data_IF_719193142538
#
_entry.id   IF_719193142538
#
_cell.length_a   1.000
_cell.length_b   1.000
_cell.length_c   1.000
_cell.angle_alpha   90.00
_cell.angle_beta   90.00
_cell.angle_gamma   90.00
#
_symmetry.space_group_name_H-M   'P 1'
#
loop_
_entity.id
_entity.type
_entity.pdbx_description
1 polymer ?
#
# COMPACT_ATOMS: atom_id res chain seq x y z
N UNK A 1 56.52 29.23 -34.82
CA UNK A 1 56.48 27.90 -33.81
C UNK A 1 54.75 28.30 -34.25
N UNK A 2 54.13 27.26 -34.49
CA UNK A 2 52.85 27.43 -33.82
C UNK A 2 51.55 27.97 -34.48
N UNK A 3 50.38 27.73 -35.06
CA UNK A 3 49.90 26.53 -35.46
C UNK A 3 48.70 27.18 -36.66
N UNK A 4 48.38 26.11 -37.08
CA UNK A 4 47.24 26.39 -38.14
C UNK A 4 46.25 25.97 -37.74
N UNK A 5 45.18 26.83 -37.65
CA UNK A 5 43.48 26.47 -37.35
C UNK A 5 43.14 26.22 -38.67
N UNK A 6 42.47 24.97 -39.28
CA UNK A 6 42.04 24.64 -40.29
C UNK A 6 40.37 23.84 -39.56
N UNK A 7 39.39 24.76 -40.27
CA UNK A 7 37.78 24.39 -39.82
C UNK A 7 37.43 22.85 -40.75
N UNK A 8 37.43 21.73 -40.34
CA UNK A 8 37.09 20.83 -40.98
C UNK A 8 35.46 20.89 -40.70
N UNK A 9 34.46 21.10 -41.15
CA UNK A 9 33.01 20.81 -41.22
C UNK A 9 32.37 19.54 -41.68
N UNK A 10 32.21 18.67 -40.83
CA UNK A 10 31.82 16.88 -40.85
C UNK A 10 30.50 17.34 -41.14
N UNK A 11 29.81 16.96 -42.47
CA UNK A 11 27.87 16.13 -42.17
C UNK A 11 28.12 14.73 -41.76
N UNK A 12 27.58 14.47 -40.57
CA UNK A 12 27.39 13.95 -39.85
C UNK A 12 25.65 13.41 -40.61
N UNK A 13 25.17 12.35 -41.52
CA UNK A 13 23.89 11.99 -41.68
C UNK A 13 23.46 11.41 -40.49
N UNK A 14 22.24 12.05 -39.71
CA UNK A 14 21.88 11.08 -38.51
C UNK A 14 20.34 10.06 -39.50
N UNK A 15 20.55 8.91 -39.93
CA UNK A 15 19.50 8.15 -40.25
C UNK A 15 18.86 7.71 -39.08
N UNK A 16 17.82 8.66 -39.11
CA UNK A 16 16.62 8.03 -37.93
C UNK A 16 15.94 6.69 -38.45
N UNK A 17 16.22 6.08 -37.40
CA UNK A 17 15.80 4.55 -36.98
C UNK A 17 14.54 4.70 -35.91
N UNK A 18 13.47 5.28 -36.31
CA UNK A 18 12.18 5.23 -35.45
C UNK A 18 11.49 3.87 -35.48
N UNK A 19 12.35 2.77 -34.53
CA UNK A 19 11.99 1.53 -34.36
C UNK A 19 10.94 1.84 -33.25
N UNK A 20 9.39 2.01 -33.93
CA UNK A 20 8.16 1.63 -32.93
C UNK A 20 8.24 0.58 -32.24
N UNK A 21 9.32 -0.11 -31.19
CA UNK A 21 9.82 -0.99 -30.24
C UNK A 21 8.63 -1.24 -29.43
N UNK A 22 7.56 -2.25 -30.49
CA UNK A 22 6.63 -3.22 -29.32
C UNK A 22 7.91 -3.88 -28.37
N UNK A 23 7.27 -3.50 -26.57
CA UNK A 23 7.90 -4.25 -25.97
C UNK A 23 7.48 -5.32 -25.85
N UNK A 24 8.30 -6.78 -25.56
CA UNK A 24 8.26 -8.07 -26.18
C UNK A 24 7.38 -8.25 -24.70
N UNK A 25 6.10 -8.84 -25.17
CA UNK A 25 5.04 -9.75 -24.29
C UNK A 25 5.19 -10.55 -23.27
N UNK A 26 5.26 -10.47 -22.06
CA UNK A 26 5.72 -11.19 -21.05
C UNK A 26 4.40 -12.67 -21.15
N UNK A 27 5.04 -13.50 -21.13
CA UNK A 27 3.91 -15.15 -21.95
C UNK A 27 3.45 -15.32 -21.07
N UNK A 28 2.23 -15.91 -21.08
CA UNK A 28 1.08 -16.03 -19.45
C UNK A 28 1.59 -17.15 -18.51
N UNK A 29 2.30 -18.03 -19.03
CA UNK A 29 2.61 -18.86 -18.20
C UNK A 29 4.14 -18.15 -17.22
N UNK A 30 4.83 -17.10 -17.66
CA UNK A 30 5.53 -16.08 -16.36
C UNK A 30 4.57 -15.45 -14.70
N UNK A 31 3.57 -15.74 -15.33
CA UNK A 31 2.77 -15.01 -14.10
C UNK A 31 2.11 -16.13 -13.28
N UNK A 32 1.86 -15.97 -11.52
CA UNK A 32 1.24 -16.65 -10.99
C UNK A 32 -0.33 -16.71 -11.38
N UNK A 33 -0.49 -18.09 -11.07
CA UNK A 33 -2.42 -18.42 -11.61
C UNK A 33 -3.06 -19.03 -10.48
N UNK A 34 -4.30 -18.77 -10.65
CA UNK A 34 -5.34 -19.20 -9.63
C UNK A 34 -5.72 -20.75 -10.53
N UNK A 35 -5.71 -21.64 -9.57
CA UNK A 35 -6.41 -23.08 -9.51
C UNK A 35 -6.92 -23.49 -8.12
N UNK A 36 -8.46 -23.12 -8.22
CA UNK A 36 -8.91 -23.26 -7.02
C UNK A 36 -8.67 -22.43 -5.98
N UNK A 37 -8.53 -23.21 -4.77
CA UNK A 37 -8.03 -22.41 -3.65
C UNK A 37 -6.74 -21.87 -3.78
N UNK A 38 -5.89 -22.65 -4.84
CA UNK A 38 -4.32 -22.58 -4.56
C UNK A 38 -3.92 -21.37 -5.20
N UNK A 39 -2.67 -20.73 -5.34
CA UNK A 39 -2.32 -19.71 -6.11
C UNK A 39 -0.68 -20.99 -6.67
N UNK A 40 -0.62 -20.69 -7.66
CA UNK A 40 0.42 -21.71 -8.37
C UNK A 40 1.26 -20.60 -9.21
N UNK A 41 2.90 -21.32 -9.24
CA UNK A 41 3.70 -20.53 -9.45
C UNK A 41 3.93 -20.76 -11.03
N UNK A 42 4.95 -19.98 -11.74
CA UNK A 42 5.40 -20.30 -13.08
C UNK A 42 5.73 -21.87 -13.14
N UNK A 43 6.60 -22.28 -12.30
CA UNK A 43 7.61 -23.24 -11.91
C UNK A 43 6.55 -24.69 -11.25
N UNK A 44 4.87 -24.56 -11.27
CA UNK A 44 4.05 -25.39 -10.95
C UNK A 44 4.05 -25.96 -9.30
N UNK A 45 4.81 -24.93 -9.01
CA UNK A 45 4.96 -24.83 -7.22
C UNK A 45 3.17 -24.26 -6.86
N UNK A 46 2.66 -24.86 -5.88
CA UNK A 46 1.98 -23.89 -4.78
C UNK A 46 2.69 -22.36 -4.40
N UNK A 47 2.31 -21.44 -4.45
CA UNK A 47 2.44 -20.31 -3.98
C UNK A 47 1.77 -19.93 -2.41
N UNK A 48 2.65 -19.96 -1.26
CA UNK A 48 1.72 -19.68 0.11
C UNK A 48 2.30 -18.28 0.42
N UNK A 49 1.20 -17.25 0.06
CA UNK A 49 1.77 -15.95 0.32
C UNK A 49 1.88 -15.70 1.72
N UNK A 50 3.47 -15.09 2.32
CA UNK A 50 3.94 -14.96 3.52
C UNK A 50 4.83 -13.44 3.89
N UNK A 51 4.24 -12.67 4.12
CA UNK A 51 5.02 -11.44 4.23
C UNK A 51 4.50 -10.01 5.08
N UNK A 52 4.90 -8.82 4.21
CA UNK A 52 4.74 -7.71 5.17
C UNK A 52 4.03 -6.40 4.22
N UNK A 53 3.09 -5.54 4.76
CA UNK A 53 2.82 -4.34 4.05
C UNK A 53 3.66 -2.91 4.52
N UNK A 54 4.20 -2.88 3.54
CA UNK A 54 4.65 -0.78 3.42
C UNK A 54 3.56 0.59 3.67
N UNK A 55 3.55 -0.16 4.43
CA UNK A 55 2.09 0.93 5.51
C UNK A 55 2.85 1.92 5.94
N UNK A 56 2.14 3.22 6.36
CA UNK A 56 2.98 4.58 6.38
C UNK A 56 3.78 4.75 5.41
N UNK A 57 3.95 4.65 4.25
CA UNK A 57 4.76 5.19 3.40
C UNK A 57 4.23 6.12 2.13
N UNK A 58 3.43 5.37 1.13
CA UNK A 58 2.83 5.65 0.11
C UNK A 58 1.24 6.14 0.42
N UNK A 59 0.63 6.17 1.83
CA UNK A 59 -0.23 6.09 2.86
C UNK A 59 -0.32 6.22 4.12
N UNK A 60 0.38 7.45 4.76
CA UNK A 60 0.73 7.94 6.14
C UNK A 60 -0.58 7.53 7.06
N UNK A 61 -0.58 7.26 8.46
CA UNK A 61 -1.22 6.72 9.28
C UNK A 61 -1.03 7.83 10.44
N UNK A 62 -1.79 8.28 11.27
CA UNK A 62 -1.39 9.32 12.17
C UNK A 62 -0.53 8.14 13.68
N UNK A 63 -1.49 7.10 13.65
CA UNK A 63 -0.36 6.09 14.97
C UNK A 63 0.63 5.64 14.28
N UNK A 64 1.02 5.49 13.26
CA UNK A 64 2.19 5.07 12.93
C UNK A 64 3.47 6.73 13.47
N UNK A 65 2.90 7.32 13.36
CA UNK A 65 3.83 8.58 14.06
C UNK A 65 3.70 8.57 15.50
N UNK A 66 2.43 8.09 16.25
CA UNK A 66 2.44 8.29 17.62
C UNK A 66 1.11 9.57 17.75
N UNK A 67 0.62 9.66 16.98
CA UNK A 67 -0.75 10.58 16.91
C UNK A 67 -1.72 9.78 16.87
N UNK A 68 -2.87 10.13 17.83
CA UNK A 68 -4.38 9.58 17.67
C UNK A 68 -5.54 10.92 16.92
N UNK A 69 -5.39 12.04 17.26
CA UNK A 69 -6.29 12.88 16.52
C UNK A 69 -5.95 13.17 14.81
N UNK A 70 -4.46 13.28 14.93
CA UNK A 70 -4.46 13.51 13.51
C UNK A 70 -3.99 12.23 12.55
N UNK A 71 -4.92 12.00 12.12
CA UNK A 71 -4.96 10.11 11.73
C UNK A 71 -5.13 9.95 10.38
N UNK A 72 -5.25 10.99 9.58
CA UNK A 72 -4.77 10.35 7.70
C UNK A 72 -4.33 11.72 7.17
N UNK A 73 -3.48 11.15 6.36
CA UNK A 73 -2.25 11.96 5.45
C UNK A 73 -2.80 13.48 4.71
N UNK A 74 -3.73 13.55 4.82
CA UNK A 74 -3.80 15.05 4.78
C UNK A 74 -4.10 15.85 6.36
N UNK A 75 -4.43 15.34 7.22
CA UNK A 75 -4.70 15.56 8.67
C UNK A 75 -3.17 16.32 9.52
N UNK A 76 -2.43 14.53 8.77
CA UNK A 76 -0.71 14.96 8.95
C UNK A 76 -0.28 16.18 8.77
N UNK A 77 -0.41 16.21 6.98
CA UNK A 77 0.16 17.22 6.04
C UNK A 77 -0.43 18.57 7.01
N UNK A 78 -1.39 18.86 7.16
CA UNK A 78 -2.00 20.36 7.42
C UNK A 78 -1.60 20.40 9.11
N UNK A 79 -1.70 19.61 10.06
CA UNK A 79 -1.03 19.59 11.27
C UNK A 79 0.90 20.08 10.83
N UNK A 80 1.42 19.36 9.49
CA UNK A 80 3.19 19.71 9.81
C UNK A 80 2.61 21.46 8.79
N UNK A 81 2.15 21.53 8.00
CA UNK A 81 2.17 22.95 7.36
C UNK A 81 1.69 24.37 8.59
N UNK A 82 0.88 23.55 9.48
CA UNK A 82 0.78 25.26 10.60
C UNK A 82 1.63 25.19 11.76
N UNK A 83 2.60 23.92 11.17
CA UNK A 83 3.40 24.10 12.24
C UNK A 83 5.02 24.53 11.72
N UNK A 84 5.91 23.88 10.86
CA UNK A 84 6.86 24.73 10.03
C UNK A 84 6.45 25.25 9.00
N UNK A 85 5.43 25.27 8.11
CA UNK A 85 5.55 25.99 6.69
C UNK A 85 5.15 24.95 5.59
N UNK A 86 4.44 25.73 4.87
CA UNK A 86 4.20 24.36 3.51
C UNK A 86 5.33 23.93 2.96
N UNK A 87 6.82 25.20 2.21
CA UNK A 87 8.02 24.67 1.87
C UNK A 87 8.63 23.35 3.12
N UNK A 88 8.58 23.42 4.62
CA UNK A 88 9.16 22.97 4.80
C UNK A 88 8.52 21.55 4.97
N UNK A 89 7.46 21.24 5.01
CA UNK A 89 6.49 20.00 4.56
C UNK A 89 6.77 19.47 3.87
N UNK A 90 6.73 20.16 2.85
CA UNK A 90 7.04 19.59 1.08
C UNK A 90 8.58 18.79 1.32
N UNK A 91 9.50 19.65 1.54
CA UNK A 91 10.85 19.03 2.18
C UNK A 91 11.31 17.54 2.74
N UNK A 92 10.23 17.75 4.00
CA UNK A 92 9.97 16.65 4.70
C UNK A 92 8.92 15.84 3.93
N UNK A 93 8.11 15.56 3.23
CA UNK A 93 7.50 14.38 2.66
C UNK A 93 8.63 13.93 1.23
N UNK A 94 9.22 14.79 1.18
CA UNK A 94 10.25 14.29 -0.10
C UNK A 94 11.64 13.38 0.14
N UNK A 95 11.87 14.50 1.35
CA UNK A 95 12.77 13.27 1.86
C UNK A 95 12.18 11.85 2.98
N UNK A 96 11.02 12.12 3.33
CA UNK A 96 10.05 10.94 3.99
C UNK A 96 10.28 9.62 2.78
N UNK A 97 9.55 10.30 1.49
CA UNK A 97 9.57 8.87 0.82
C UNK A 97 10.42 8.49 0.03
N UNK A 98 11.74 9.45 -0.14
CA UNK A 98 12.75 8.78 -0.67
C UNK A 98 13.12 7.97 0.73
N UNK A 99 13.48 8.06 1.90
CA UNK A 99 14.34 7.55 2.89
C UNK A 99 13.25 6.37 3.66
N UNK A 100 12.45 6.08 3.66
CA UNK A 100 11.41 5.65 4.67
C UNK A 100 11.26 4.43 3.48
N UNK A 101 11.32 3.64 2.69
CA UNK A 101 11.14 2.75 2.12
C UNK A 101 12.23 2.46 1.08
N UNK A 102 13.59 1.77 1.16
CA UNK A 102 14.36 1.92 0.45
C UNK A 102 14.54 0.26 -0.38
N UNK A 103 15.82 0.41 -1.07
CA UNK A 103 16.21 -0.98 -1.43
C UNK A 103 16.88 -1.85 -0.17
N UNK A 104 17.57 -1.12 0.87
CA UNK A 104 17.90 -1.84 2.14
C UNK A 104 16.77 -2.20 2.96
N UNK A 105 15.83 -2.14 2.83
CA UNK A 105 14.18 -2.36 3.21
C UNK A 105 14.06 -3.60 2.57
N UNK A 106 14.11 -3.34 1.21
CA UNK A 106 13.44 -5.19 0.55
C UNK A 106 14.34 -5.92 0.89
N UNK A 107 15.95 -5.79 0.58
CA UNK A 107 16.90 -6.59 1.09
C UNK A 107 16.52 -7.29 2.27
N UNK A 108 15.84 -6.48 3.33
CA UNK A 108 15.65 -6.94 4.76
C UNK A 108 14.54 -8.14 4.82
N UNK A 109 13.45 -7.99 4.00
CA UNK A 109 11.95 -8.07 4.13
C UNK A 109 12.46 -9.70 3.49
N UNK A 110 13.28 -9.42 2.48
CA UNK A 110 13.91 -10.87 1.46
C UNK A 110 14.62 -12.18 2.73
N UNK A 111 15.27 -11.11 3.35
CA UNK A 111 16.39 -11.94 3.79
C UNK A 111 15.62 -13.09 5.42
N UNK A 112 14.54 -12.18 5.35
CA UNK A 112 13.74 -13.11 6.41
C UNK A 112 12.91 -14.15 5.95
N UNK A 113 13.04 -14.45 4.87
CA UNK A 113 12.14 -15.50 3.99
C UNK A 113 10.73 -15.34 3.68
N UNK A 114 10.51 -13.62 3.42
CA UNK A 114 9.30 -13.33 3.04
C UNK A 114 9.24 -13.28 1.83
N UNK A 115 8.17 -13.93 0.86
CA UNK A 115 8.21 -13.66 -0.31
C UNK A 115 7.11 -12.98 -1.24
N UNK A 116 6.39 -12.51 -0.42
CA UNK A 116 4.98 -11.28 -1.19
C UNK A 116 5.27 -9.93 -0.22
N UNK A 117 5.14 -8.63 -0.67
CA UNK A 117 5.19 -7.40 -0.30
C UNK A 117 3.54 -6.42 -1.21
N UNK A 118 2.99 -6.43 0.07
CA UNK A 118 1.82 -5.44 -0.06
C UNK A 118 2.20 -4.18 0.30
N UNK A 119 1.95 -2.98 -0.84
CA UNK A 119 2.25 -2.08 -1.35
C UNK A 119 1.00 -1.20 -1.46
N UNK A 120 0.70 -0.94 -0.44
CA UNK A 120 -0.66 0.45 -0.52
C UNK A 120 0.01 1.44 -0.38
N UNK A 121 -1.09 2.48 -1.18
CA UNK A 121 -1.06 3.58 -2.01
C UNK A 121 -2.23 4.18 -2.12
N UNK A 122 -2.35 6.21 -2.44
CA UNK A 122 -2.89 6.61 -2.31
C UNK A 122 -3.62 7.22 -3.38
N UNK A 123 -4.22 7.12 -4.16
CA UNK A 123 -4.60 7.49 -5.73
C UNK A 123 -4.47 8.39 -6.46
N UNK A 124 -3.87 9.95 -5.39
CA UNK A 124 -2.90 10.69 -5.57
C UNK A 124 -1.62 10.69 -6.46
N UNK A 125 -1.27 9.96 -6.62
CA UNK A 125 -0.23 9.73 -6.77
C UNK A 125 0.33 9.53 -8.52
N UNK A 126 -0.97 9.02 -8.45
CA UNK A 126 -1.43 8.88 -10.24
C UNK A 126 -2.13 10.26 -11.09
N UNK A 127 -2.32 11.44 -10.30
CA UNK A 127 -3.36 12.47 -10.47
C UNK A 127 -2.08 13.46 -10.71
N UNK A 128 -2.79 14.90 -11.08
CA UNK A 128 -2.11 16.04 -10.89
C UNK A 128 -2.58 16.87 -9.62
N UNK A 129 -3.21 16.07 -8.52
CA UNK A 129 -3.35 16.96 -7.36
C UNK A 129 -2.23 17.24 -6.28
N UNK A 130 -2.28 17.91 -5.26
CA UNK A 130 -1.02 17.96 -4.48
C UNK A 130 -1.03 16.50 -3.50
N UNK A 131 -0.29 15.77 -3.34
CA UNK A 131 -0.36 14.78 -2.02
C UNK A 131 1.10 14.53 -1.59
N UNK A 132 1.38 15.04 -0.37
CA UNK A 132 2.64 14.79 0.83
C UNK A 132 3.62 15.71 -0.09
N UNK A 133 3.70 17.10 -0.69
CA UNK A 133 4.62 18.18 -0.79
C UNK A 133 4.46 18.13 -2.23
N UNK A 134 3.48 17.13 -3.04
CA UNK A 134 4.24 17.46 -4.51
C UNK A 134 2.46 17.24 -5.32
N UNK A 135 2.50 17.92 -6.33
CA UNK A 135 1.73 17.38 -7.23
C UNK A 135 2.14 16.73 -8.68
N UNK A 136 2.64 15.75 -8.92
CA UNK A 136 2.83 14.48 -10.08
C UNK A 136 2.22 13.19 -9.99
N UNK A 137 0.88 13.68 -11.17
CA UNK A 137 0.61 12.47 -12.21
C UNK A 137 1.29 11.48 -12.35
N UNK A 138 2.95 10.79 -11.99
CA UNK A 138 3.93 10.28 -12.39
C UNK A 138 4.58 9.90 -11.26
N UNK A 139 4.90 10.40 -10.44
CA UNK A 139 5.19 9.78 -9.22
C UNK A 139 5.34 8.43 -8.32
N UNK A 140 3.15 7.54 -8.73
CA UNK A 140 3.39 6.65 -8.04
C UNK A 140 3.81 5.38 -9.14
N UNK A 141 4.00 5.89 -9.91
CA UNK A 141 4.89 4.39 -11.52
C UNK A 141 6.16 5.18 -10.84
N UNK A 142 6.97 5.46 -10.77
CA UNK A 142 8.64 5.86 -10.13
C UNK A 142 8.67 5.23 -8.85
N UNK A 143 7.74 5.53 -7.67
CA UNK A 143 8.13 4.27 -7.11
C UNK A 143 7.55 3.17 -6.84
N UNK A 144 6.55 2.54 -7.50
CA UNK A 144 6.14 0.99 -8.09
C UNK A 144 6.88 0.54 -8.62
N UNK A 145 7.87 1.15 -9.61
CA UNK A 145 8.94 1.11 -11.10
C UNK A 145 10.42 0.53 -9.96
N UNK A 146 10.59 0.88 -8.61
CA UNK A 146 11.80 0.92 -7.81
C UNK A 146 11.28 -0.34 -6.94
N UNK A 147 10.17 -0.14 -6.64
CA UNK A 147 9.92 -1.47 -5.63
C UNK A 147 9.65 -2.91 -6.38
N UNK A 148 9.46 -2.96 -7.56
CA UNK A 148 9.24 -4.03 -8.86
C UNK A 148 10.57 -4.18 -8.93
N UNK A 149 11.73 -3.23 -9.35
CA UNK A 149 13.52 -3.60 -9.50
C UNK A 149 13.73 -4.63 -8.07
N UNK A 150 13.68 -3.74 -6.72
CA UNK A 150 13.79 -4.19 -5.65
C UNK A 150 12.91 -5.69 -5.86
N UNK A 151 11.92 -6.05 -5.62
CA UNK A 151 11.01 -7.48 -5.13
C UNK A 151 11.80 -8.66 -6.44
N UNK A 152 12.12 -7.89 -7.93
CA UNK A 152 12.80 -8.52 -8.79
C UNK A 152 14.00 -9.04 -8.39
N UNK A 153 15.10 -8.32 -7.66
CA UNK A 153 15.87 -8.70 -7.39
C UNK A 153 16.40 -9.96 -6.17
N UNK A 154 15.26 -9.79 -5.18
CA UNK A 154 14.85 -10.41 -4.63
C UNK A 154 14.06 -12.00 -4.51
N UNK A 155 13.85 -12.00 -5.64
CA UNK A 155 12.89 -12.94 -5.57
C UNK A 155 11.25 -12.66 -5.30
N UNK A 156 10.71 -11.60 -4.63
CA UNK A 156 9.58 -11.55 -3.65
C UNK A 156 8.68 -10.71 -4.91
N UNK A 157 7.21 -11.43 -4.67
CA UNK A 157 5.77 -10.96 -5.41
C UNK A 157 5.71 -9.31 -4.43
N UNK A 158 4.90 -8.73 -5.51
CA UNK A 158 4.42 -7.50 -5.02
C UNK A 158 2.59 -7.24 -5.68
N UNK A 159 1.90 -7.14 -4.50
CA UNK A 159 0.51 -6.72 -4.44
C UNK A 159 0.46 -5.17 -4.52
N UNK A 160 -0.50 -4.85 -5.39
CA UNK A 160 -0.21 -3.28 -5.65
C UNK A 160 -2.10 -3.18 -5.18
N UNK A 161 -2.05 -2.29 -3.92
CA UNK A 161 -3.21 -1.97 -2.88
C UNK A 161 -3.47 -0.55 -3.00
N UNK A 162 -4.87 -0.18 -3.85
CA UNK A 162 -5.36 1.27 -3.60
C UNK A 162 -6.33 1.63 -2.38
N UNK A 163 -5.13 1.91 -1.09
CA UNK A 163 -5.56 1.73 -0.08
C UNK A 163 -6.48 3.06 -0.13
N UNK A 164 -6.55 4.49 -0.45
CA UNK A 164 -7.04 5.44 -0.17
C UNK A 164 -7.71 5.73 -2.04
N UNK A 165 -8.91 5.40 -2.56
CA UNK A 165 -9.45 5.72 -3.19
C UNK A 165 -10.28 6.93 -3.84
N UNK A 166 -10.55 7.25 -4.83
CA UNK A 166 -11.18 8.51 -5.11
C UNK A 166 -12.17 8.51 -4.12
N UNK A 167 -12.11 10.10 -3.65
CA UNK A 167 -13.71 10.07 -2.45
C UNK A 167 -14.06 9.48 -1.03
N UNK A 168 -12.93 8.48 -0.81
CA UNK A 168 -12.49 7.47 -0.01
C UNK A 168 -13.84 6.48 0.06
N UNK A 169 -13.30 5.46 0.61
CA UNK A 169 -14.18 4.11 0.27
C UNK A 169 -14.79 3.29 1.53
N UNK A 170 -14.21 3.81 2.54
CA UNK A 170 -14.44 3.50 4.02
C UNK A 170 -15.20 4.74 5.00
N UNK A 171 -14.87 5.87 4.78
CA UNK A 171 -14.85 7.03 5.65
C UNK A 171 -14.31 7.24 6.73
N UNK A 172 -12.84 6.99 6.87
CA UNK A 172 -12.11 6.64 8.28
C UNK A 172 -11.08 7.30 7.84
N UNK A 173 -9.97 6.76 9.17
CA UNK A 173 -8.37 7.56 8.45
C UNK A 173 -7.69 6.73 7.45
N UNK A 174 -7.83 5.78 7.26
CA UNK A 174 -7.30 4.74 6.09
C UNK A 174 -7.64 5.45 4.79
N UNK A 175 -8.17 5.84 4.03
CA UNK A 175 -8.74 6.48 3.30
C UNK A 175 -8.52 8.13 2.97
N UNK A 176 -8.45 8.54 3.46
CA UNK A 176 -8.15 9.95 3.54
C UNK A 176 -9.24 10.74 3.55
N UNK A 177 -10.18 10.22 3.52
CA UNK A 177 -11.79 10.81 3.27
C UNK A 177 -12.35 11.88 4.21
N UNK A 178 -13.41 12.62 3.55
CA UNK A 178 -14.17 13.39 4.47
C UNK A 178 -15.29 13.07 5.66
N UNK A 179 -14.79 11.89 5.99
CA UNK A 179 -15.47 10.71 7.05
C UNK A 179 -16.56 10.26 6.55
N UNK A 180 -16.87 9.75 5.13
CA UNK A 180 -18.16 9.27 4.67
C UNK A 180 -17.28 8.58 3.35
N UNK A 181 -18.02 7.48 3.21
CA UNK A 181 -17.33 6.51 1.67
C UNK A 181 -18.00 7.49 0.10
N UNK A 182 -17.78 8.45 0.03
CA UNK A 182 -17.99 9.09 -1.30
C UNK A 182 -17.73 8.05 -2.39
N UNK A 183 -16.91 7.56 -2.61
CA UNK A 183 -16.92 6.60 -3.65
C UNK A 183 -18.02 6.05 -4.10
N UNK A 184 -18.96 5.84 -3.11
CA UNK A 184 -20.20 4.87 -3.59
C UNK A 184 -21.39 5.55 -4.19
N UNK A 185 -21.39 6.97 -3.70
CA UNK A 185 -22.24 8.05 -4.31
C UNK A 185 -22.08 8.79 -5.62
N UNK A 186 -20.45 8.96 -5.40
CA UNK A 186 -20.24 10.28 -6.56
C UNK A 186 -19.46 9.40 -7.96
N UNK A 187 -20.66 9.09 -8.98
CA UNK A 187 -20.25 8.68 -10.73
C UNK A 187 -18.82 9.31 -10.75
N UNK A 188 -18.23 10.40 -10.56
CA UNK A 188 -17.11 11.34 -10.88
C UNK A 188 -15.99 10.35 -10.28
N UNK A 189 -16.08 9.88 -8.99
CA UNK A 189 -15.01 9.18 -8.28
C UNK A 189 -15.09 8.06 -8.40
N UNK A 190 -16.06 6.76 -9.34
CA UNK A 190 -15.85 5.71 -9.84
C UNK A 190 -15.24 5.55 -10.89
N UNK A 191 -15.92 7.17 -12.01
CA UNK A 191 -14.99 6.94 -13.20
C UNK A 191 -13.07 7.21 -12.55
N UNK A 192 -12.83 7.86 -12.37
CA UNK A 192 -11.33 8.07 -11.86
C UNK A 192 -10.91 6.75 -11.13
N UNK A 193 -11.50 6.07 -10.32
CA UNK A 193 -11.07 4.85 -9.74
C UNK A 193 -10.74 4.15 -10.81
N UNK A 194 -11.58 4.03 -11.61
CA UNK A 194 -11.48 2.96 -12.89
C UNK A 194 -10.44 3.52 -13.93
N UNK A 195 -10.58 4.71 -13.88
CA UNK A 195 -9.46 4.95 -14.90
C UNK A 195 -7.54 5.03 -14.21
N UNK A 196 -7.82 5.12 -13.23
CA UNK A 196 -6.60 5.11 -12.43
C UNK A 196 -6.18 3.27 -12.59
N UNK A 197 -7.30 2.78 -12.27
CA UNK A 197 -6.65 1.03 -12.22
C UNK A 197 -6.43 0.58 -13.49
N UNK A 198 -7.09 1.09 -15.47
CA UNK A 198 -6.91 0.96 -16.05
C UNK A 198 -5.33 1.42 -16.74
N UNK A 199 -4.83 2.59 -16.21
CA UNK A 199 -3.61 3.09 -16.20
C UNK A 199 -2.14 2.25 -15.91
N UNK A 200 -2.42 1.87 -14.41
CA UNK A 200 -1.87 0.80 -14.04
C UNK A 200 -1.45 -0.41 -14.83
N UNK A 201 -3.13 -1.07 -14.66
CA UNK A 201 -3.30 -2.16 -15.71
C UNK A 201 -2.39 -2.57 -16.61
N UNK A 202 -2.60 -0.72 -17.57
CA UNK A 202 -1.43 -0.79 -19.35
C UNK A 202 -0.14 -0.59 -19.21
N UNK A 203 0.57 -0.09 -17.53
CA UNK A 203 1.92 -0.21 -17.97
C UNK A 203 2.24 -1.20 -16.87
N UNK A 204 1.85 -1.90 -16.66
CA UNK A 204 2.45 -3.33 -15.66
C UNK A 204 1.69 -4.66 -16.10
N UNK A 205 0.88 -4.52 -17.00
CA UNK A 205 0.14 -5.72 -18.06
C UNK A 205 1.13 -7.14 -18.19
N UNK A 206 2.53 -6.43 -18.28
CA UNK A 206 3.49 -7.71 -18.73
C UNK A 206 4.49 -7.46 -17.53
N UNK A 207 4.21 -7.11 -16.62
CA UNK A 207 5.51 -7.29 -15.18
C UNK A 207 5.06 -8.39 -14.24
N UNK A 208 5.49 -9.85 -14.50
CA UNK A 208 5.48 -10.65 -13.48
C UNK A 208 5.81 -10.96 -12.29
N UNK A 209 6.27 -9.71 -11.67
CA UNK A 209 6.81 -9.59 -10.55
C UNK A 209 5.57 -9.10 -9.21
N UNK A 210 4.54 -8.40 -10.14
CA UNK A 210 3.44 -8.15 -9.79
C UNK A 210 2.48 -9.39 -9.16
N UNK A 211 2.06 -9.47 -8.37
CA UNK A 211 1.09 -10.58 -8.19
C UNK A 211 -0.46 -10.62 -8.31
N UNK A 212 -0.84 -9.45 -8.27
CA UNK A 212 -2.10 -9.01 -8.41
C UNK A 212 -2.52 -7.65 -7.91
N UNK A 213 -3.29 -6.87 -8.34
CA UNK A 213 -4.11 -5.72 -8.01
C UNK A 213 -5.05 -5.44 -7.09
N UNK A 214 -4.88 -5.24 -5.52
CA UNK A 214 -6.08 -5.52 -4.83
C UNK A 214 -6.76 -3.84 -4.92
N UNK A 215 -8.37 -3.76 -5.58
CA UNK A 215 -8.70 -2.49 -5.97
C UNK A 215 -9.03 -1.65 -5.11
N UNK A 216 -9.25 -2.54 -3.89
CA UNK A 216 -9.80 -1.14 -2.73
C UNK A 216 -9.27 -1.91 -1.20
N UNK A 217 -8.82 -1.07 -0.32
CA UNK A 217 -8.99 -1.14 0.82
C UNK A 217 -9.96 -1.08 1.61
N UNK A 218 -10.18 -2.21 2.78
CA UNK A 218 -11.43 -2.00 3.91
C UNK A 218 -12.58 -1.17 3.33
N UNK A 219 -13.71 -1.54 2.03
CA UNK A 219 -14.82 -0.81 1.67
C UNK A 219 -15.76 -0.30 3.04
N UNK A 220 -16.14 -0.03 3.05
CA UNK A 220 -17.76 1.04 3.82
C UNK A 220 -17.51 0.35 5.30
N UNK A 221 -17.59 1.39 6.01
CA UNK A 221 -17.42 0.62 7.73
C UNK A 221 -18.61 0.40 7.86
N UNK A 222 -19.21 -0.50 9.37
CA UNK A 222 -20.31 -0.62 9.95
C UNK A 222 -21.73 -0.20 10.69
N UNK A 223 -20.77 1.30 10.58
CA UNK A 223 -21.72 2.28 11.81
C UNK A 223 -21.67 3.46 10.63
N UNK A 224 -22.40 3.04 9.27
CA UNK A 224 -23.12 4.03 8.75
C UNK A 224 -24.75 3.47 8.22
N UNK A 225 -25.41 4.23 8.25
CA UNK A 225 -27.26 4.13 8.73
C UNK A 225 -27.50 3.73 7.36
N UNK A 226 -26.81 4.20 7.03
CA UNK A 226 -27.44 3.50 4.66
C UNK A 226 -25.94 2.80 4.55
N UNK A 227 -25.52 1.52 5.49
CA UNK A 227 -24.77 0.57 4.81
C UNK A 227 -24.90 -0.29 4.05
N UNK A 228 -26.47 -0.58 3.73
CA UNK A 228 -27.35 -1.75 2.78
C UNK A 228 -27.31 -1.26 2.07
N UNK A 229 -27.50 -0.08 1.89
CA UNK A 229 -26.94 0.72 0.29
C UNK A 229 -26.18 0.87 -0.16
N UNK A 230 -24.72 1.03 0.43
CA UNK A 230 -23.73 1.23 0.09
C UNK A 230 -23.16 -0.03 0.05
N UNK A 231 -23.01 -1.33 0.56
CA UNK A 231 -22.70 -2.38 0.19
C UNK A 231 -23.05 -3.32 -1.09
N UNK A 232 -24.34 -2.97 -1.11
CA UNK A 232 -25.08 -3.27 -2.82
C UNK A 232 -24.63 -2.60 -3.60
N UNK A 233 -23.69 -1.40 -3.67
CA UNK A 233 -22.99 -0.57 -4.94
C UNK A 233 -21.13 -1.42 -4.64
N UNK A 234 -21.26 -1.77 -3.61
CA UNK A 234 -19.21 -2.45 -3.64
C UNK A 234 -19.28 -3.60 -4.78
N UNK A 235 -19.84 -4.72 -5.28
CA UNK A 235 -19.83 -5.67 -6.28
C UNK A 235 -19.96 -4.96 -7.34
N UNK A 236 -21.30 -4.44 -7.90
CA UNK A 236 -21.05 -3.49 -9.71
C UNK A 236 -19.62 -2.57 -9.56
N UNK A 237 -18.91 -1.78 -8.66
CA UNK A 237 -18.31 -1.05 -8.78
C UNK A 237 -17.11 -1.85 -8.93
N UNK A 238 -16.36 -2.88 -8.19
CA UNK A 238 -15.17 -3.82 -8.27
C UNK A 238 -15.50 -4.35 -9.29
N UNK A 239 -16.75 -4.65 -10.27
CA UNK A 239 -16.78 -5.76 -11.48
C UNK A 239 -16.43 -4.44 -12.30
N UNK A 240 -16.41 -3.13 -12.23
CA UNK A 240 -16.67 -2.10 -13.31
C UNK A 240 -15.30 -2.11 -13.79
N UNK A 241 -14.18 -2.17 -12.40
CA UNK A 241 -12.97 -2.08 -12.05
C UNK A 241 -11.81 -3.24 -12.79
N UNK A 242 -12.76 -4.18 -12.45
CA UNK A 242 -12.16 -5.42 -13.14
C UNK A 242 -12.18 -5.42 -14.72
N UNK A 243 -13.68 -4.85 -15.46
CA UNK A 243 -13.77 -5.17 -16.56
C UNK A 243 -12.82 -3.79 -17.63
N UNK A 244 -12.38 -2.67 -16.55
CA UNK A 244 -11.16 -1.81 -16.75
C UNK A 244 -10.07 -2.36 -17.20
N UNK A 245 -9.52 -2.58 -16.34
CA UNK A 245 -8.19 -3.84 -15.87
C UNK A 245 -8.00 -4.36 -17.03
N UNK A 246 -9.22 -5.41 -17.34
CA UNK A 246 -8.65 -6.60 -18.31
C UNK A 246 -8.69 -5.82 -19.90
N UNK A 247 -9.38 -4.58 -19.86
CA UNK A 247 -9.09 -3.98 -21.34
C UNK A 247 -7.64 -3.42 -21.50
N UNK A 248 -6.93 -3.80 -20.63
CA UNK A 248 -5.09 -3.61 -20.62
C UNK A 248 -4.30 -5.18 -20.62
N UNK A 249 -4.93 -5.37 -19.56
CA UNK A 249 -4.26 -7.00 -18.73
C UNK A 249 -5.27 -7.72 -18.38
N UNK A 250 -4.39 -9.08 -18.91
CA UNK A 250 -5.34 -10.22 -19.29
C UNK A 250 -4.48 -11.45 -18.37
N UNK A 251 -3.53 -10.88 -17.39
CA UNK A 251 -2.68 -12.18 -16.76
C UNK A 251 -2.44 -11.81 -15.27
N UNK A 252 -2.88 -10.67 -14.70
CA UNK A 252 -2.38 -10.44 -13.12
C UNK A 252 -3.69 -11.08 -12.49
N UNK A 253 -4.48 -11.58 -11.22
CA UNK A 253 -5.04 -11.37 -10.47
C UNK A 253 -5.22 -10.02 -9.96
N UNK A 254 -6.87 -10.15 -9.61
CA UNK A 254 -7.47 -8.78 -9.44
C UNK A 254 -7.99 -9.52 -7.78
N UNK A 255 -7.67 -8.73 -7.03
CA UNK A 255 -7.90 -9.22 -5.38
C UNK A 255 -8.87 -8.23 -5.28
N UNK A 256 -9.83 -8.96 -4.42
CA UNK A 256 -11.55 -8.21 -4.34
C UNK A 256 -11.69 -7.81 -2.54
N UNK A 257 -11.72 -6.62 -2.35
CA UNK A 257 -11.69 -6.62 -0.83
C UNK A 257 -13.18 -6.53 -0.34
N UNK A 258 -13.76 -7.15 0.83
CA UNK A 258 -15.03 -6.93 1.29
C UNK A 258 -15.67 -5.63 2.08
N UNK A 259 -16.87 -5.80 2.46
CA UNK A 259 -17.14 -4.25 2.69
C UNK A 259 -17.13 -4.70 4.68
N UNK A 260 -17.41 -4.22 5.38
CA UNK A 260 -17.03 -3.80 6.61
C UNK A 260 -15.50 -4.14 6.91
N UNK A 261 -14.68 -3.13 6.38
CA UNK A 261 -13.25 -3.66 6.64
C UNK A 261 -12.32 -4.87 6.27
N UNK A 262 -12.96 -4.79 5.39
CA UNK A 262 -12.06 -6.51 4.62
C UNK A 262 -13.16 -7.39 5.36
N UNK A 263 -14.38 -7.12 5.87
CA UNK A 263 -14.62 -8.84 6.37
C UNK A 263 -15.67 -9.17 6.74
N UNK A 264 -16.84 -8.44 5.88
CA UNK A 264 -18.19 -8.97 5.23
C UNK A 264 -17.97 -9.15 3.67
N UNK A 265 -18.42 -10.62 3.40
CA UNK A 265 -18.26 -11.18 2.03
C UNK A 265 -20.00 -11.32 1.48
N UNK A 266 -20.87 -10.96 1.83
CA UNK A 266 -21.95 -11.36 2.08
C UNK A 266 -22.44 -10.59 0.11
N UNK A 267 -21.76 -9.38 0.27
CA UNK A 267 -21.88 -8.26 -1.26
C UNK A 267 -22.17 -8.73 -2.49
N UNK A 268 -21.03 -10.05 -2.26
CA UNK A 268 -20.74 -10.79 -3.67
C UNK A 268 -21.62 -11.99 -3.80
N UNK A 269 -22.22 -11.50 -4.93
CA UNK A 269 -22.57 -12.77 -5.15
C UNK A 269 -22.55 -13.47 -6.62
N UNK A 270 -21.56 -12.83 -7.77
CA UNK A 270 -21.20 -13.55 -9.01
C UNK A 270 -19.36 -13.25 -8.96
N UNK A 271 -18.99 -14.42 -9.11
CA UNK A 271 -17.35 -14.27 -9.38
C UNK A 271 -16.76 -15.10 -10.08
N UNK A 272 -18.12 -15.31 -11.03
CA UNK A 272 -17.30 -16.57 -12.04
C UNK A 272 -17.20 -15.68 -13.51
N UNK A 273 -17.19 -14.20 -13.60
CA UNK A 273 -17.23 -13.13 -14.52
C UNK A 273 -15.32 -13.18 -15.28
N UNK A 274 -14.53 -13.59 -13.96
CA UNK A 274 -13.34 -13.20 -14.54
C UNK A 274 -12.64 -14.55 -13.55
N UNK A 275 -11.52 -15.50 -14.52
CA UNK A 275 -10.81 -16.66 -14.22
C UNK A 275 -9.84 -16.35 -13.30
N UNK A 276 -9.27 -15.32 -12.68
CA UNK A 276 -8.05 -15.18 -12.25
C UNK A 276 -8.64 -13.99 -10.96
N UNK A 277 -9.67 -14.22 -10.15
CA UNK A 277 -10.25 -13.39 -8.89
C UNK A 277 -9.14 -14.42 -7.96
N UNK A 278 -8.97 -13.55 -6.85
CA UNK A 278 -8.86 -13.63 -5.24
C UNK A 278 -9.76 -12.93 -4.42
N UNK A 279 -9.84 -13.13 -3.07
CA UNK A 279 -10.43 -12.68 -2.13
C UNK A 279 -9.14 -11.86 -1.13
N UNK A 280 -9.47 -10.53 -0.69
CA UNK A 280 -8.84 -10.32 0.32
C UNK A 280 -9.34 -9.89 1.97
N UNK A 281 -9.22 -10.36 2.93
CA UNK A 281 -9.86 -10.35 3.76
C UNK A 281 -8.55 -9.65 5.24
N UNK A 282 -9.55 -8.74 6.41
CA UNK A 282 -8.59 -7.92 7.10
C UNK A 282 -9.09 -8.71 8.50
N UNK A 283 -8.19 -8.79 9.49
CA UNK A 283 -8.25 -9.27 11.16
C UNK A 283 -7.19 -8.77 11.74
N UNK A 284 -7.55 -8.06 12.33
CA UNK A 284 -6.97 -7.47 14.15
C UNK A 284 -7.02 -7.57 15.60
N UNK A 285 -8.66 -8.86 15.73
CA UNK A 285 -8.99 -9.10 16.79
C UNK A 285 -9.35 -10.60 16.99
N UNK A 286 -9.85 -10.67 18.14
CA UNK A 286 -11.04 -11.83 18.30
C UNK A 286 -10.19 -12.91 18.42
N UNK A 287 -10.43 -14.46 18.64
CA UNK A 287 -9.52 -15.39 18.60
C UNK A 287 -8.90 -15.94 17.63
N UNK A 288 -7.79 -16.77 18.10
CA UNK A 288 -6.65 -17.32 17.03
C UNK A 288 -7.48 -18.40 16.33
N UNK A 289 -8.18 -18.67 16.01
CA UNK A 289 -9.21 -19.92 15.30
C UNK A 289 -9.82 -20.09 14.61
N UNK A 290 -10.00 -21.28 13.89
CA UNK A 290 -10.77 -21.08 12.16
C UNK A 290 -12.10 -21.20 12.72
N UNK A 291 -13.36 -20.93 13.70
CA UNK A 291 -14.12 -20.81 14.16
C UNK A 291 -14.14 -19.34 14.27
N UNK A 292 -13.27 -18.28 14.61
CA UNK A 292 -13.46 -17.01 14.88
C UNK A 292 -13.22 -16.55 13.16
N UNK A 293 -12.41 -16.77 12.40
CA UNK A 293 -12.73 -16.91 10.98
C UNK A 293 -13.73 -17.31 9.78
N UNK A 294 -14.74 -18.45 10.62
CA UNK A 294 -15.39 -19.45 9.86
C UNK A 294 -16.06 -18.80 9.06
N UNK A 295 -16.77 -17.44 8.84
CA UNK A 295 -17.19 -16.70 7.57
C UNK A 295 -16.45 -16.69 6.22
N UNK A 296 -15.40 -15.77 6.55
CA UNK A 296 -14.20 -16.00 5.81
C UNK A 296 -13.87 -17.55 4.74
N UNK A 297 -13.50 -18.41 5.71
CA UNK A 297 -13.34 -19.92 5.47
C UNK A 297 -15.23 -20.10 4.41
N UNK A 298 -15.99 -20.26 4.75
CA UNK A 298 -16.86 -20.58 4.51
C UNK A 298 -17.06 -19.40 3.03
N UNK A 299 -16.56 -18.54 3.06
CA UNK A 299 -17.15 -17.74 1.60
C UNK A 299 -15.99 -18.45 0.47
N UNK A 300 -14.65 -18.51 0.88
CA UNK A 300 -13.79 -18.53 0.01
C UNK A 300 -14.56 -20.31 -0.50
N UNK A 301 -14.78 -21.37 0.41
CA UNK A 301 -14.87 -22.98 0.25
C UNK A 301 -16.56 -22.07 -0.57
N UNK A 302 -17.43 -21.91 -0.84
CA UNK A 302 -18.53 -21.34 -1.55
C UNK A 302 -17.93 -20.91 -2.62
N UNK A 303 -17.00 -20.05 -2.72
CA UNK A 303 -16.68 -19.42 -4.37
C UNK A 303 -15.82 -20.35 -5.13
N UNK A 304 -14.91 -21.22 -4.44
CA UNK A 304 -14.12 -22.02 -5.01
C UNK A 304 -12.57 -21.02 -5.43
N UNK A 305 -12.71 -19.90 -4.70
CA UNK A 305 -11.53 -19.30 -5.00
C UNK A 305 -10.69 -18.86 -3.99
N UNK A 306 -9.16 -18.28 -4.28
CA UNK A 306 -8.02 -17.92 -3.38
C UNK A 306 -8.71 -17.02 -2.70
N UNK A 307 -8.53 -17.29 -0.81
CA UNK A 307 -8.24 -16.42 0.16
C UNK A 307 -7.56 -15.85 0.98
N UNK A 308 -7.06 -14.59 0.78
CA UNK A 308 -5.98 -13.78 1.28
C UNK A 308 -6.53 -13.01 2.76
N UNK A 309 -5.31 -13.10 4.01
CA UNK A 309 -5.73 -12.13 4.62
C UNK A 309 -4.34 -10.91 4.49
N UNK A 310 -4.61 -10.38 3.75
CA UNK A 310 -4.31 -8.93 3.68
C UNK A 310 -3.47 -8.16 4.60
N UNK A 311 -4.65 -8.10 5.38
CA UNK A 311 -3.85 -6.97 7.50
C UNK A 311 -4.24 -8.02 8.20
N UNK A 312 -3.56 -7.74 8.81
CA UNK A 312 -3.38 -8.38 10.63
C UNK A 312 -1.74 -8.07 11.54
N UNK A 313 -2.46 -7.72 12.55
CA UNK A 313 -1.43 -6.91 13.20
C UNK A 313 -1.10 -6.93 14.86
N UNK A 314 -0.76 -6.05 15.40
CA UNK A 314 -0.89 -5.50 17.00
C UNK A 314 -1.77 -6.35 17.78
N UNK A 315 -1.44 -8.27 17.64
CA UNK A 315 -1.42 -8.84 18.79
C UNK A 315 -0.04 -9.19 20.01
N UNK A 316 -0.04 -10.61 20.88
CA UNK A 316 0.72 -11.30 21.02
C UNK A 316 1.84 -12.30 20.39
N UNK A 317 3.12 -12.41 20.59
CA UNK A 317 3.97 -13.01 19.64
C UNK A 317 3.28 -14.65 19.41
N UNK A 318 2.61 -14.91 20.59
CA UNK A 318 1.93 -15.92 20.60
C UNK A 318 0.41 -15.88 20.13
N UNK A 319 -0.42 -15.53 20.29
CA UNK A 319 -1.31 -14.79 19.68
C UNK A 319 -1.06 -14.96 17.96
N UNK A 320 -0.17 -14.01 17.28
CA UNK A 320 0.35 -14.42 15.93
C UNK A 320 0.67 -15.59 15.38
N UNK A 321 1.47 -16.23 15.93
CA UNK A 321 1.81 -18.02 15.80
C UNK A 321 0.92 -19.00 15.82
N UNK A 322 -0.36 -18.46 16.56
CA UNK A 322 -1.50 -19.63 16.64
C UNK A 322 -2.10 -19.24 15.52
N UNK A 323 -2.31 -17.94 14.90
CA UNK A 323 -3.24 -17.53 14.10
C UNK A 323 -2.35 -17.56 12.76
N UNK A 324 -1.29 -17.60 12.68
CA UNK A 324 -0.35 -17.96 11.95
C UNK A 324 -0.39 -19.82 11.56
N UNK A 325 -0.53 -20.33 12.19
CA UNK A 325 -1.15 -21.42 12.00
C UNK A 325 -1.94 -22.02 11.67
N UNK A 326 -3.78 -21.25 12.15
CA UNK A 326 -4.88 -21.19 11.65
C UNK A 326 -4.83 -21.00 10.44
N UNK A 327 -4.39 -20.13 9.64
CA UNK A 327 -4.43 -19.76 8.15
C UNK A 327 -3.38 -20.78 7.28
N UNK A 328 -2.23 -21.04 7.86
CA UNK A 328 -1.97 -22.29 7.12
C UNK A 328 -2.58 -23.49 6.78
N UNK A 329 -2.92 -24.04 8.12
CA UNK A 329 -4.39 -24.62 7.87
C UNK A 329 -5.31 -25.11 7.00
N UNK A 330 -5.39 -23.59 6.69
CA UNK A 330 -6.67 -23.47 5.73
C UNK A 330 -6.59 -23.04 4.58
N UNK A 331 -5.32 -22.86 4.14
CA UNK A 331 -4.53 -22.31 2.86
C UNK A 331 -4.73 -20.81 2.56
N UNK A 332 -4.66 -20.05 3.67
CA UNK A 332 -5.25 -18.43 3.47
C UNK A 332 -3.92 -18.21 3.53
N UNK A 333 -2.69 -17.18 2.62
CA UNK A 333 -2.02 -16.62 2.72
C UNK A 333 -2.25 -15.35 3.32
N UNK A 334 -1.16 -14.52 3.78
CA UNK A 334 -1.19 -13.40 4.89
C UNK A 334 0.30 -12.56 4.49
N UNK A 335 -0.35 -11.21 4.96
CA UNK A 335 0.80 -10.03 5.11
C UNK A 335 0.29 -9.15 6.41
N UNK A 336 1.44 -9.10 7.44
CA UNK A 336 1.18 -8.47 8.62
C UNK A 336 1.37 -6.97 8.45
N UNK A 337 0.72 -5.85 8.85
CA UNK A 337 0.54 -4.42 9.32
C UNK A 337 1.39 -4.31 10.25
N UNK A 338 2.10 -3.04 10.45
CA UNK A 338 2.96 -2.87 8.97
C UNK A 338 4.55 -3.27 9.22
N UNK A 339 5.14 -3.35 8.13
CA UNK A 339 6.31 -2.98 7.99
C UNK A 339 7.44 -2.76 8.72
N UNK A 340 7.13 -0.90 9.08
CA UNK A 340 7.79 -0.34 9.79
C UNK A 340 6.90 1.20 10.01
N UNK A 341 7.28 1.26 11.46
CA UNK A 341 6.78 2.30 12.34
C UNK A 341 7.50 3.06 13.00
N UNK A 342 6.93 4.05 13.84
CA UNK A 342 7.36 4.44 15.36
C UNK A 342 7.37 3.41 16.67
N UNK A 343 8.26 3.31 17.61
CA UNK A 343 8.93 1.99 18.34
C UNK A 343 8.25 0.89 17.83
N UNK A 344 7.44 0.11 17.99
CA UNK A 344 7.28 -1.47 17.98
C UNK A 344 6.26 -2.03 17.69
N UNK A 345 5.37 -3.83 17.79
CA UNK A 345 4.67 -4.05 16.88
C UNK A 345 4.54 -3.74 15.60
N UNK A 346 5.65 -3.94 14.76
CA UNK A 346 6.47 -4.32 13.48
C UNK A 346 7.83 -4.79 13.10
N UNK A 347 7.60 -4.72 11.58
CA UNK A 347 9.24 -5.66 11.84
C UNK A 347 10.42 -4.92 12.15
N UNK A 348 10.53 -3.67 11.38
CA UNK A 348 11.51 -2.63 11.77
C UNK A 348 10.88 -1.21 12.34
N UNK A 349 11.45 -1.46 13.78
CA UNK A 349 11.06 -0.32 14.80
C UNK A 349 11.80 0.97 14.58
N UNK A 350 11.15 2.37 14.00
CA UNK A 350 11.90 3.65 14.06
C UNK A 350 11.96 3.94 15.62
N UNK A 351 13.32 4.67 15.85
CA UNK A 351 13.40 5.01 17.40
C UNK A 351 13.11 6.35 17.28
N UNK A 352 12.13 6.62 18.43
CA UNK A 352 11.19 8.42 18.36
C UNK A 352 12.45 9.57 18.48
N UNK A 353 12.44 10.42 17.87
CA UNK A 353 13.28 11.81 17.86
C UNK A 353 13.22 12.18 19.18
N UNK A 354 14.22 12.72 19.79
CA UNK A 354 14.49 13.40 21.11
C UNK A 354 12.82 14.24 21.19
N UNK A 355 13.04 15.08 20.63
CA UNK A 355 11.80 16.33 20.70
C UNK A 355 10.41 15.86 19.87
N UNK A 356 9.80 14.82 19.42
CA UNK A 356 9.03 14.35 18.94
C UNK A 356 7.84 14.42 19.82
N UNK A 357 7.82 14.47 20.76
CA UNK A 357 7.21 14.32 21.70
C UNK A 357 5.87 15.96 21.70
N UNK A 358 7.21 16.80 21.80
CA UNK A 358 6.73 18.44 21.13
C UNK A 358 5.57 18.42 19.82
N UNK A 359 5.77 17.49 19.14
CA UNK A 359 5.18 17.54 17.86
C UNK A 359 3.59 16.74 18.34
N UNK A 360 3.73 15.64 19.00
CA UNK A 360 2.72 14.81 19.51
C UNK A 360 2.08 15.70 20.11
N UNK A 361 2.28 16.14 21.02
CA UNK A 361 1.71 17.59 21.90
C UNK A 361 1.06 18.66 20.87
N UNK A 362 1.45 19.07 20.05
CA UNK A 362 1.16 19.85 18.42
C UNK A 362 -0.46 19.04 18.00
N UNK A 363 0.10 18.03 18.00
CA UNK A 363 -0.61 16.81 17.04
C UNK A 363 -2.12 16.57 17.91
N UNK A 364 -2.38 16.45 18.98
CA UNK A 364 -3.30 15.98 20.08
C UNK A 364 -4.09 17.23 20.55
N UNK A 365 -3.24 18.33 20.47
CA UNK A 365 -4.30 19.69 20.92
C UNK A 365 -4.89 20.64 19.88
N UNK A 366 -5.78 21.57 20.74
CA UNK A 366 -6.75 22.25 20.04
C UNK A 366 -5.68 23.13 18.69
N UNK A 367 -6.18 23.03 17.20
CA UNK A 367 -5.56 23.33 16.02
C UNK A 367 -6.99 23.91 15.23
N UNK A 368 -8.14 24.49 15.55
CA UNK A 368 -9.50 24.74 14.93
C UNK A 368 -9.22 26.46 14.99
N UNK A 369 -8.42 27.56 15.99
CA UNK A 369 -8.40 28.84 15.77
C UNK A 369 -7.00 28.82 15.40
N UNK A 370 -6.73 30.29 14.63
CA UNK A 370 -5.78 30.80 15.04
C UNK A 370 -4.99 31.08 15.76
N UNK A 371 -5.84 32.00 16.92
CA UNK A 371 -4.79 32.07 18.10
C UNK A 371 -4.40 30.61 18.98
N UNK A 372 -5.19 29.09 18.95
CA UNK A 372 -4.95 27.83 19.51
C UNK A 372 -3.70 27.58 18.68
N UNK A 373 -3.15 27.72 17.33
CA UNK A 373 -2.16 27.77 16.81
C UNK A 373 -0.94 28.14 17.38
N UNK A 374 -1.62 29.55 17.03
CA UNK A 374 -0.13 30.68 17.77
C UNK A 374 0.01 30.45 19.00
N UNK A 375 -0.56 29.85 20.55
CA UNK A 375 0.04 29.72 21.16
C UNK A 375 0.38 28.28 21.28
N UNK A 376 0.23 27.46 20.51
CA UNK A 376 0.51 25.75 20.99
C UNK A 376 2.27 25.53 19.65
N UNK A 377 1.87 26.33 18.67
CA UNK A 377 3.32 26.31 17.85
C UNK A 377 3.86 26.29 18.71
N UNK A 378 5.02 24.75 18.54
CA UNK A 378 6.06 24.47 19.41
C UNK A 378 7.74 25.49 18.10
N UNK A 379 8.49 25.74 18.91
CA UNK A 379 9.56 26.47 18.42
C UNK A 379 9.92 25.76 16.67
N UNK A 380 9.95 26.44 15.54
CA UNK A 380 10.06 26.19 14.31
C UNK A 380 11.37 25.25 13.90
N UNK A 381 12.08 25.75 14.37
CA UNK A 381 13.77 25.28 14.36
C UNK A 381 14.06 24.13 15.05
N UNK A 382 13.25 23.57 16.61
CA UNK A 382 13.55 22.50 16.74
C UNK A 382 12.32 21.70 16.33
N UNK A 383 11.15 22.03 15.78
CA UNK A 383 10.53 20.78 15.45
C UNK A 383 10.97 20.29 13.57
N UNK A 384 11.92 21.25 12.47
CA UNK A 384 12.08 20.96 11.51
C UNK A 384 13.49 19.95 11.53
N UNK A 385 13.79 20.13 12.75
CA UNK A 385 14.99 19.01 13.47
C UNK A 385 14.65 17.89 13.64
N UNK A 386 13.30 17.58 14.42
CA UNK A 386 13.02 16.69 14.65
C UNK A 386 12.07 15.68 13.85
N UNK A 387 11.61 16.78 12.88
CA UNK A 387 10.82 16.26 11.24
C UNK A 387 12.15 15.33 10.84
N UNK A 388 13.92 16.32 10.46
CA UNK A 388 14.32 15.22 9.93
C UNK A 388 15.14 14.10 10.81
N UNK A 389 15.08 14.02 12.55
CA UNK A 389 15.76 13.29 12.83
C UNK A 389 14.45 11.65 12.45
N UNK A 390 13.27 12.49 12.63
CA UNK A 390 12.46 11.19 12.06
C UNK A 390 12.51 10.38 10.49
N UNK A 391 13.21 11.20 9.63
CA UNK A 391 13.00 10.68 8.39
C UNK A 391 14.61 10.25 8.25
N UNK A 392 15.44 10.60 9.18
CA UNK A 392 17.06 9.61 9.21
C UNK A 392 16.49 8.60 10.25
N UNK A 393 16.15 8.78 11.21
CA UNK A 393 15.65 7.46 12.10
C UNK A 393 14.49 6.17 11.36
N UNK A 394 14.48 6.60 9.77
CA UNK A 394 13.42 5.73 9.46
C UNK A 394 14.02 5.46 7.80
N UNK A 395 15.38 5.37 8.27
CA UNK A 395 16.67 4.48 7.62
C UNK A 395 16.56 2.93 7.46
N UNK A 396 16.46 2.56 7.20
CA UNK A 396 16.58 1.01 7.51
C UNK A 396 17.62 0.65 8.44
N UNK A 397 19.09 0.94 8.31
CA UNK A 397 20.15 0.95 9.07
C UNK A 397 20.09 1.58 10.51
N UNK A 398 19.04 2.36 10.65
CA UNK A 398 18.75 2.93 11.66
C UNK A 398 17.99 2.41 12.43
N UNK A 399 17.13 1.27 11.85
CA UNK A 399 15.69 0.95 12.56
C UNK A 399 16.43 0.09 13.44
N UNK A 400 15.33 -0.97 14.42
CA UNK A 400 15.79 -1.99 15.33
C UNK A 400 14.56 -2.98 15.11
N UNK A 401 15.29 -4.43 14.01
CA UNK A 401 14.49 -4.88 13.87
C UNK A 401 14.03 -6.06 15.19
N UNK A 402 12.07 -6.31 15.24
CA UNK A 402 11.84 -6.52 16.18
C UNK A 402 12.13 -8.27 16.42
N UNK A 403 12.58 -9.17 16.75
CA UNK A 403 13.37 -10.32 16.27
C UNK A 403 12.16 -11.47 16.79
N UNK A 404 11.28 -10.78 17.96
CA UNK A 404 10.22 -11.40 18.50
C UNK A 404 9.30 -11.47 17.41
N UNK A 405 8.72 -10.20 17.40
CA UNK A 405 7.43 -10.31 15.86
C UNK A 405 7.96 -11.04 14.43
N UNK A 406 9.37 -10.77 14.16
CA UNK A 406 8.81 -11.90 13.19
C UNK A 406 9.32 -13.13 12.85
N UNK A 407 9.77 -13.33 14.37
CA UNK A 407 9.36 -15.19 14.10
C UNK A 407 8.06 -15.27 14.80
N UNK A 408 7.15 -14.46 15.13
CA UNK A 408 5.71 -14.51 15.59
C UNK A 408 5.13 -14.60 13.88
N UNK A 409 5.58 -13.91 13.31
CA UNK A 409 4.92 -14.17 12.00
C UNK A 409 5.72 -15.29 10.97
N UNK A 410 6.08 -16.38 11.80
CA UNK A 410 6.89 -17.07 10.86
C UNK A 410 7.59 -16.96 9.92
N UNK A 411 8.19 -16.10 10.06
CA UNK A 411 9.71 -15.49 9.35
C UNK A 411 10.85 -15.38 10.39
N UNK A 412 11.85 -15.73 9.70
CA UNK A 412 13.79 -16.17 10.15
C UNK A 412 14.17 -14.73 10.20
N UNK A 413 14.36 -14.82 11.47
CA UNK A 413 16.19 -13.54 12.08
C UNK A 413 17.09 -14.08 12.57
N UNK A 414 17.99 -14.19 12.47
CA UNK A 414 18.99 -14.89 13.08
C UNK A 414 19.55 -13.82 14.63
#
# INVERSE_FOLDING_TARGET
MKKALYALTALAALAGCAGSGTTPTTPPEAFVRVQGHDLISPDGSKLFIRGTNLGNWLNPEGYMFGFGKTNSARMINDMFCQMVGEDATADFWEDFKDNYITRADIDFIASTGANTIRLPFHYKLFTDDDYMGRSSGHEGYERIDSVVEWCRANNLYLILDMHDAPGGQTGDNIDDSYGYPWLFESERAQQQFCDIWEQIATRYANEPVILGYELINEPIAHYFDNKEELNSKLEPLQKRAVEAIRRADKNHIVLLGGSQWNGNFEPFTDWKYDDKLMYTCHRYGGDATAAAIGSIIAFRDSTGLPMYMGEIGHNTDQWQTDFCNVLEDNNIGYTFWPYKKLDGSCMAGISRPAMWDSIVAFAEGPRDSYAALRERRPDPEMARKAMAEFVENSRFENCTPQKSYIRSIKLNID
#
